data_IF_758817853665
#
_entry.id   IF_758817853665
#
_cell.length_a   1.000
_cell.length_b   1.000
_cell.length_c   1.000
_cell.angle_alpha   90.00
_cell.angle_beta   90.00
_cell.angle_gamma   90.00
#
_symmetry.space_group_name_H-M   'P 1'
#
loop_
_entity.id
_entity.type
_entity.pdbx_description
1 polymer ?
#
# COMPACT_ATOMS: atom_id res chain seq x y z
N UNK A 1 24.91 9.06 -22.40
CA UNK A 1 24.99 8.47 -20.99
C UNK A 1 24.49 9.66 -19.65
N UNK A 2 23.56 8.89 -19.46
CA UNK A 2 23.32 10.09 -17.85
C UNK A 2 24.22 9.28 -17.02
N UNK A 3 25.21 10.63 -16.33
CA UNK A 3 25.89 10.28 -15.62
C UNK A 3 25.16 8.70 -13.88
N UNK A 4 25.46 7.77 -13.76
CA UNK A 4 25.00 7.22 -12.79
C UNK A 4 24.53 7.67 -11.26
N UNK A 5 25.22 9.08 -11.08
CA UNK A 5 24.66 9.90 -10.18
C UNK A 5 23.38 10.75 -10.14
N UNK A 6 22.87 11.30 -11.62
CA UNK A 6 21.62 11.77 -12.19
C UNK A 6 20.48 10.88 -11.64
N UNK A 7 20.74 9.15 -12.04
CA UNK A 7 19.44 8.22 -11.91
C UNK A 7 19.54 7.84 -10.22
N UNK A 8 20.58 7.67 -9.59
CA UNK A 8 20.47 7.73 -7.77
C UNK A 8 19.83 9.00 -7.69
N UNK A 9 20.02 10.28 -7.50
CA UNK A 9 19.14 11.18 -7.49
C UNK A 9 17.82 10.89 -7.59
N UNK A 10 17.28 10.57 -8.79
CA UNK A 10 15.84 10.67 -8.99
C UNK A 10 15.30 9.53 -8.53
N UNK A 11 16.15 8.77 -8.24
CA UNK A 11 15.34 7.34 -7.19
C UNK A 11 15.09 7.44 -5.66
N UNK A 12 15.82 8.64 -5.15
CA UNK A 12 16.15 8.97 -3.81
C UNK A 12 14.84 9.86 -3.86
N UNK A 13 14.37 10.92 -4.39
CA UNK A 13 13.43 11.55 -4.94
C UNK A 13 11.80 11.05 -4.80
N UNK A 14 11.81 9.82 -5.40
CA UNK A 14 10.70 8.88 -6.02
C UNK A 14 10.82 8.32 -4.40
N UNK A 15 11.33 7.65 -4.49
CA UNK A 15 11.42 7.25 -2.98
C UNK A 15 10.95 8.26 -1.52
N UNK A 16 11.09 9.13 -1.91
CA UNK A 16 10.99 10.13 -0.80
C UNK A 16 9.52 10.35 -0.88
N UNK A 17 9.06 10.66 -2.27
CA UNK A 17 8.00 11.04 -2.79
C UNK A 17 7.13 9.84 -1.67
N UNK A 18 7.15 9.01 -2.77
CA UNK A 18 6.23 7.65 -2.26
C UNK A 18 6.22 7.22 -0.70
N UNK A 19 6.98 7.48 0.24
CA UNK A 19 7.23 7.33 1.57
C UNK A 19 6.29 8.73 2.37
N UNK A 20 6.53 10.15 1.95
CA UNK A 20 5.19 11.18 2.18
C UNK A 20 4.00 10.48 1.79
N UNK A 21 3.61 10.14 0.85
CA UNK A 21 1.81 9.39 0.45
C UNK A 21 1.57 8.30 1.40
N UNK A 22 2.98 7.82 1.75
CA UNK A 22 2.58 6.47 2.70
C UNK A 22 2.17 7.01 4.29
N UNK A 23 3.13 8.40 4.68
CA UNK A 23 2.56 9.24 5.62
C UNK A 23 1.58 9.86 5.98
N UNK A 24 1.19 10.25 4.53
CA UNK A 24 -0.25 11.28 4.44
C UNK A 24 -1.55 10.14 4.77
N UNK A 25 -1.52 9.17 3.92
CA UNK A 25 -2.14 7.61 3.96
C UNK A 25 -2.70 7.09 5.30
N UNK A 26 -1.16 6.92 6.07
CA UNK A 26 -1.71 6.07 7.60
C UNK A 26 -1.99 7.97 8.63
N UNK A 27 -1.76 8.74 8.53
CA UNK A 27 -2.34 9.94 9.16
C UNK A 27 -3.70 9.97 8.89
N UNK A 28 -4.00 10.29 7.51
CA UNK A 28 -5.49 10.34 7.07
C UNK A 28 -6.13 9.41 7.37
N UNK A 29 -5.85 7.94 7.98
CA UNK A 29 -6.51 6.34 8.32
C UNK A 29 -6.38 5.81 7.59
N UNK A 30 -6.45 5.00 7.11
CA UNK A 30 -7.15 3.70 6.36
C UNK A 30 -8.21 3.24 6.52
N UNK A 31 -8.64 2.90 5.65
CA UNK A 31 -10.41 2.45 5.50
C UNK A 31 -10.33 1.33 6.49
N UNK A 32 -9.06 0.20 6.08
CA UNK A 32 -8.90 -1.40 6.67
C UNK A 32 -7.51 -1.42 6.60
N UNK A 33 -7.56 -2.44 8.04
CA UNK A 33 -5.97 -3.24 7.94
C UNK A 33 -6.51 -4.09 6.69
N UNK A 34 -5.09 -4.76 6.11
CA UNK A 34 -4.77 -6.08 5.74
C UNK A 34 -4.73 -6.62 6.33
N UNK A 35 -5.73 -8.33 6.13
CA UNK A 35 -4.75 -9.49 6.56
C UNK A 35 -4.70 -10.40 5.40
N UNK A 36 -3.86 -11.69 6.41
CA UNK A 36 -3.77 -12.62 5.15
C UNK A 36 -4.75 -13.52 5.28
N UNK A 37 -5.10 -13.60 3.87
CA UNK A 37 -6.38 -14.60 3.28
C UNK A 37 -6.57 -16.03 3.80
N UNK A 38 -5.34 -16.63 4.43
CA UNK A 38 -5.68 -18.16 4.90
C UNK A 38 -5.74 -17.92 6.54
N UNK A 39 -5.06 -16.56 7.35
CA UNK A 39 -5.44 -16.33 9.03
C UNK A 39 -5.65 -15.04 8.91
N UNK A 40 -6.99 -14.62 9.37
CA UNK A 40 -7.59 -13.33 9.38
C UNK A 40 -7.02 -12.92 10.78
N UNK A 41 -6.78 -14.04 11.64
CA UNK A 41 -5.65 -13.01 12.99
C UNK A 41 -4.46 -12.74 12.75
N UNK A 42 -4.04 -12.56 11.45
CA UNK A 42 -2.85 -12.44 10.65
C UNK A 42 -2.83 -10.98 9.99
N UNK A 43 -2.31 -10.29 9.96
CA UNK A 43 -1.57 -9.29 8.64
C UNK A 43 -1.34 -9.61 7.67
N UNK A 44 -1.75 -8.91 6.31
CA UNK A 44 -0.94 -8.96 5.14
C UNK A 44 -0.62 -7.98 5.00
N UNK A 45 0.32 -8.22 3.89
CA UNK A 45 1.46 -7.42 3.16
C UNK A 45 1.03 -6.78 2.26
N UNK A 46 0.97 -5.47 1.65
CA UNK A 46 0.71 -4.87 0.68
C UNK A 46 1.75 -4.82 -0.50
N UNK A 47 1.51 -5.70 -1.59
CA UNK A 47 1.89 -5.50 -2.89
C UNK A 47 1.53 -5.72 -4.06
N UNK A 48 2.18 -5.46 -4.99
CA UNK A 48 1.66 -4.96 -6.48
C UNK A 48 0.86 -6.03 -7.13
N UNK A 49 -0.58 -6.03 -7.59
CA UNK A 49 -1.53 -6.83 -7.93
C UNK A 49 -2.10 -7.57 -7.36
N UNK A 50 -1.66 -7.51 -5.86
CA UNK A 50 -2.53 -8.58 -4.76
C UNK A 50 -4.04 -8.33 -5.10
N UNK A 51 -5.06 -9.11 -4.20
CA UNK A 51 -6.22 -8.92 -4.30
C UNK A 51 -6.91 -8.90 -2.90
N UNK A 52 -7.76 -7.62 -2.54
CA UNK A 52 -8.09 -7.40 -0.94
C UNK A 52 -9.73 -8.33 -1.20
N UNK A 53 -10.02 -8.76 -0.27
CA UNK A 53 -11.48 -9.66 -0.02
C UNK A 53 -11.39 -10.25 1.26
N UNK A 54 -12.63 -9.58 1.70
CA UNK A 54 -13.28 -9.19 2.95
C UNK A 54 -13.31 -10.91 3.00
N UNK A 55 -12.78 -11.30 4.26
CA UNK A 55 -12.91 -12.94 4.96
C UNK A 55 -14.24 -13.20 5.20
N UNK A 56 -15.23 -12.36 5.55
CA UNK A 56 -16.53 -12.23 6.37
C UNK A 56 -17.39 -12.24 5.38
N UNK A 57 -16.79 -11.18 4.45
CA UNK A 57 -18.39 -11.16 2.95
C UNK A 57 -17.99 -12.52 1.57
N UNK A 58 -16.78 -12.51 1.55
CA UNK A 58 -16.33 -13.12 0.80
C UNK A 58 -16.21 -12.54 -0.60
N UNK A 59 -16.25 -10.96 -0.12
CA UNK A 59 -16.75 -9.86 -0.99
C UNK A 59 -15.19 -9.06 -1.44
N UNK A 60 -14.44 -8.29 -2.63
CA UNK A 60 -14.19 -7.58 -2.86
C UNK A 60 -14.10 -5.97 -2.18
N UNK A 61 -13.19 -5.38 -1.45
CA UNK A 61 -13.03 -4.01 -0.92
C UNK A 61 -13.44 -3.21 -2.07
N UNK A 62 -14.75 -1.91 -2.04
CA UNK A 62 -14.64 -0.89 -2.87
C UNK A 62 -13.40 -0.33 -3.65
N UNK A 63 -13.53 -0.01 -4.82
CA UNK A 63 -12.23 0.64 -5.68
C UNK A 63 -12.12 2.15 -4.79
N UNK A 64 -10.70 2.57 -4.78
CA UNK A 64 -10.45 3.75 -4.46
C UNK A 64 -10.23 3.70 -2.74
N UNK A 65 -10.38 2.84 -1.81
CA UNK A 65 -10.61 2.17 -0.88
C UNK A 65 -8.87 2.89 -0.92
N UNK A 66 -8.38 2.75 0.84
CA UNK A 66 -7.01 3.20 1.64
C UNK A 66 -7.05 1.97 2.18
N UNK A 67 -5.79 1.07 2.06
CA UNK A 67 -5.42 -0.09 2.66
C UNK A 67 -4.28 0.34 3.55
N UNK A 68 -4.13 -0.31 4.43
CA UNK A 68 -2.99 0.22 5.29
C UNK A 68 -2.40 -1.76 5.79
N UNK A 69 -1.05 -1.82 5.55
CA UNK A 69 -0.46 -3.01 6.33
C UNK A 69 0.11 -2.96 8.00
N UNK A 70 0.59 -3.64 8.35
CA UNK A 70 1.10 -3.46 10.20
C UNK A 70 2.81 -3.04 9.66
N UNK A 71 2.96 -2.89 8.79
CA UNK A 71 4.32 -2.49 8.71
C UNK A 71 4.67 -1.11 8.17
N UNK A 72 3.54 -0.56 7.81
CA UNK A 72 3.24 0.81 7.33
C UNK A 72 3.27 0.96 5.89
N UNK A 73 2.94 -0.06 4.92
CA UNK A 73 2.80 -0.18 3.69
C UNK A 73 1.36 0.48 3.44
N UNK A 74 1.14 1.41 2.36
CA UNK A 74 -0.50 1.76 2.24
C UNK A 74 -0.50 1.63 0.52
N UNK A 75 -1.66 0.97 0.27
CA UNK A 75 -2.48 1.02 -1.36
C UNK A 75 -3.31 1.24 -1.34
N UNK A 76 -4.22 2.10 -3.00
CA UNK A 76 -4.79 2.10 -3.21
C UNK A 76 -6.07 0.74 -4.00
N UNK A 77 -6.90 0.69 -3.47
CA UNK A 77 -7.74 -0.48 -4.78
C UNK A 77 -7.65 0.21 -5.86
N UNK A 78 -8.30 -0.63 -6.93
CA UNK A 78 -8.45 -0.10 -8.28
C UNK A 78 -8.92 -1.20 -9.08
N UNK A 79 -9.61 -1.20 -9.86
CA UNK A 79 -10.07 -2.25 -10.98
C UNK A 79 -8.76 -2.39 -11.86
N UNK A 80 -8.22 -3.38 -12.17
CA UNK A 80 -7.25 -3.64 -13.79
C UNK A 80 -8.26 -4.00 -15.01
N UNK A 81 -9.47 -4.16 -14.99
CA UNK A 81 -10.61 -4.34 -16.08
C UNK A 81 -10.86 -6.00 -15.72
N UNK A 82 -10.47 -6.49 -15.09
CA UNK A 82 -11.19 -7.51 -13.92
C UNK A 82 -11.32 -8.31 -12.66
N UNK A 83 -10.59 -7.49 -11.99
CA UNK A 83 -10.58 -7.66 -10.63
C UNK A 83 -10.00 -6.06 -9.81
N UNK A 84 -10.59 -5.86 -8.71
CA UNK A 84 -9.93 -5.21 -7.15
C UNK A 84 -8.67 -5.45 -7.03
N UNK A 85 -7.63 -4.87 -7.32
CA UNK A 85 -6.68 -5.23 -6.69
C UNK A 85 -5.73 -3.87 -6.39
N UNK A 86 -4.30 -4.12 -5.73
CA UNK A 86 -3.62 -3.19 -5.02
C UNK A 86 -2.69 -2.38 -5.73
N UNK A 87 -3.34 -1.15 -6.05
CA UNK A 87 -2.34 -0.29 -6.58
C UNK A 87 -1.62 0.90 -5.76
N UNK A 88 -0.94 1.66 -6.56
CA UNK A 88 -0.34 3.03 -5.57
C UNK A 88 -0.09 2.97 -4.93
N UNK A 89 0.85 1.68 -4.09
CA UNK A 89 1.87 1.37 -3.45
C UNK A 89 2.84 1.96 -2.49
N UNK A 90 2.55 2.36 -1.54
CA UNK A 90 3.45 3.51 -1.08
C UNK A 90 4.19 2.66 0.77
N UNK A 91 5.26 2.86 0.87
CA UNK A 91 5.51 2.34 2.24
C UNK A 91 6.27 3.91 2.83
N UNK A 92 5.77 3.63 4.17
CA UNK A 92 6.06 4.89 4.62
C UNK A 92 7.52 4.38 5.55
N UNK A 93 8.13 5.71 5.62
CA UNK A 93 10.02 5.56 6.61
C UNK A 93 9.70 6.13 7.62
N UNK A 94 8.39 6.11 8.37
CA UNK A 94 8.13 6.39 9.40
C UNK A 94 8.07 6.02 10.27
N UNK A 95 8.87 5.75 10.97
CA UNK A 95 8.51 3.89 12.14
C UNK A 95 7.25 4.26 13.16
N UNK A 96 7.24 5.82 13.62
CA UNK A 96 6.10 6.36 14.27
C UNK A 96 5.04 6.26 14.03
N UNK A 97 4.28 6.10 13.08
CA UNK A 97 3.61 5.88 12.21
C UNK A 97 3.08 4.52 11.97
N UNK A 98 4.08 3.81 12.46
CA UNK A 98 4.18 2.35 12.48
C UNK A 98 3.53 1.74 13.61
N UNK A 99 2.59 1.44 14.50
CA UNK A 99 1.64 0.89 15.44
C UNK A 99 1.12 -0.13 15.71
#
# INVERSE_FOLDING_TARGET
QAAPRDLLEASKDDMKARAAIADERLKTGCSTFLVASNDPGKFGNVHEGGQVINPVTNLSLPEYSKICDNQGGTAILANNGSKIVMTDIAVTQNFDLVR
#
